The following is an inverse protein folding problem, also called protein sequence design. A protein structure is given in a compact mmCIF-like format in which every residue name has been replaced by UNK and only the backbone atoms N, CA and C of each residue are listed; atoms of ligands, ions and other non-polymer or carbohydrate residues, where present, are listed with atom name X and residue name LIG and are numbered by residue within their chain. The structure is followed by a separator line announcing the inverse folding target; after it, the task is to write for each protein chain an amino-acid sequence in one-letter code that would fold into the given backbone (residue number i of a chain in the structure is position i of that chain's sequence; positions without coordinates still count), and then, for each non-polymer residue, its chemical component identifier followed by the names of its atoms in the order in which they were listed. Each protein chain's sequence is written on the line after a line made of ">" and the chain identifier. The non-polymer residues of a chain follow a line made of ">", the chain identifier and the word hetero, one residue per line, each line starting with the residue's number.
data_IF_638282440758
#
_entry.id   IF_638282440758
#
_cell.length_a   1.000
_cell.length_b   1.000
_cell.length_c   1.000
_cell.angle_alpha   90.00
_cell.angle_beta   90.00
_cell.angle_gamma   90.00
#
_symmetry.space_group_name_H-M   'P 1'
#
loop_
_entity.id
_entity.type
_entity.pdbx_description
1 polymer ?
#
# COMPACT_ATOMS: atom_id res chain seq x y z
N UNK A 1 9.19 -5.09 -6.67
CA UNK A 1 8.15 -4.72 -6.00
C UNK A 1 6.95 -5.53 -6.12
N UNK A 2 6.35 -6.08 -4.94
CA UNK A 2 4.79 -6.68 -4.84
C UNK A 2 3.57 -6.06 -4.44
N UNK A 3 2.79 -5.96 -5.10
CA UNK A 3 1.51 -5.83 -4.21
C UNK A 3 0.25 -6.88 -4.17
N UNK A 4 0.08 -6.96 -3.02
CA UNK A 4 -1.25 -8.23 -2.33
C UNK A 4 -2.14 -6.96 -1.89
N UNK A 5 -2.97 -7.60 -2.34
CA UNK A 5 -4.79 -7.09 -1.88
C UNK A 5 -5.67 -8.59 -1.34
N UNK A 6 -6.13 -7.94 -0.12
CA UNK A 6 -6.72 -9.24 0.45
C UNK A 6 -8.77 -7.98 0.27
N UNK A 7 -9.39 -9.16 0.57
CA UNK A 7 -11.40 -8.22 0.17
C UNK A 7 -12.01 -8.97 1.20
N UNK A 8 -11.86 -8.38 2.63
CA UNK A 8 -12.78 -8.83 3.39
C UNK A 8 -13.80 -8.60 4.23
N UNK A 9 -15.10 -8.70 3.48
CA UNK A 9 -16.55 -8.26 3.95
C UNK A 9 -16.63 -6.66 3.34
N UNK A 10 -15.93 -6.51 1.98
CA UNK A 10 -16.03 -5.50 1.47
C UNK A 10 -15.00 -3.98 1.76
N UNK A 11 -14.00 -4.84 2.72
CA UNK A 11 -12.99 -3.84 3.40
C UNK A 11 -11.48 -4.29 2.01
N UNK A 12 -11.22 -3.16 1.34
CA UNK A 12 -10.12 -3.95 0.77
C UNK A 12 -8.63 -3.41 1.32
N UNK A 13 -7.65 -4.39 1.93
CA UNK A 13 -6.25 -3.85 2.14
C UNK A 13 -5.68 -4.28 1.38
N UNK A 14 -4.66 -3.45 0.60
CA UNK A 14 -3.56 -3.53 -0.09
C UNK A 14 -2.07 -3.60 0.47
N UNK A 15 -1.24 -4.33 0.29
CA UNK A 15 0.06 -4.06 1.35
C UNK A 15 1.31 -4.14 -0.07
N UNK A 16 1.73 -2.91 -0.35
CA UNK A 16 2.60 -2.72 -1.22
C UNK A 16 3.95 -3.14 -0.73
N UNK A 17 4.83 -4.18 -1.11
CA UNK A 17 6.55 -4.41 -0.17
C UNK A 17 7.44 -4.59 -1.71
N UNK A 18 8.32 -3.49 -1.21
CA UNK A 18 9.78 -3.21 -2.25
C UNK A 18 10.29 -3.83 -1.52
N UNK A 19 11.22 -5.05 -1.93
CA UNK A 19 13.00 -5.57 -2.00
C UNK A 19 13.85 -5.06 -2.50
N UNK A 20 14.55 -4.78 -2.00
CA UNK A 20 15.85 -4.37 -2.38
C UNK A 20 16.83 -5.36 -2.98
N UNK A 21 18.34 -4.65 -3.20
CA UNK A 21 19.21 -5.79 -3.90
C UNK A 21 19.94 -6.44 -2.81
N UNK A 22 19.87 -5.76 -1.45
CA UNK A 22 20.69 -6.79 0.08
C UNK A 22 19.03 -7.17 0.51
N UNK A 23 18.12 -7.68 -0.18
CA UNK A 23 16.88 -8.40 0.42
C UNK A 23 16.13 -7.65 1.60
N UNK A 24 16.55 -6.10 1.52
CA UNK A 24 15.76 -5.46 2.81
C UNK A 24 14.51 -5.71 2.36
N UNK A 25 13.71 -5.43 2.86
CA UNK A 25 12.08 -5.28 2.79
C UNK A 25 11.37 -4.25 3.23
N UNK A 26 10.71 -3.34 2.30
CA UNK A 26 10.22 -2.47 3.10
C UNK A 26 8.59 -2.15 2.73
N UNK A 27 7.73 -2.44 3.46
CA UNK A 27 6.56 -2.83 2.96
C UNK A 27 5.69 -1.81 3.92
N UNK A 28 4.73 -1.34 3.11
CA UNK A 28 3.32 0.11 3.04
C UNK A 28 1.84 -0.84 2.76
N UNK A 29 0.80 -0.75 3.90
CA UNK A 29 -0.27 -1.21 3.62
C UNK A 29 -1.30 0.18 3.40
N UNK A 30 -2.36 0.17 2.53
CA UNK A 30 -3.08 0.97 2.76
C UNK A 30 -4.82 0.28 2.80
N UNK A 31 -5.77 0.86 2.74
CA UNK A 31 -7.05 0.42 3.15
C UNK A 31 -8.21 1.16 2.69
N UNK A 32 -9.14 0.70 1.68
CA UNK A 32 -10.23 0.58 1.42
C UNK A 32 -11.88 0.54 2.33
N UNK A 33 -12.30 1.04 3.41
CA UNK A 33 -13.20 0.45 3.95
C UNK A 33 -14.78 1.05 3.31
N UNK A 34 -15.79 0.08 3.33
CA UNK A 34 -17.34 0.71 2.99
C UNK A 34 -17.76 1.81 3.30
N UNK A 35 -17.59 2.35 4.72
CA UNK A 35 -18.15 3.39 4.54
C UNK A 35 -17.60 4.83 4.42
N UNK A 36 -16.44 4.41 3.35
CA UNK A 36 -15.48 5.18 2.39
C UNK A 36 -16.73 5.56 1.20
N UNK A 37 -18.13 5.57 0.95
CA UNK A 37 -18.94 5.96 -0.06
C UNK A 37 -19.04 5.48 -1.37
N UNK A 38 -20.08 4.90 -2.04
CA UNK A 38 -20.60 4.49 -3.01
C UNK A 38 -19.95 4.07 -4.32
N UNK A 39 -18.01 4.13 -4.00
CA UNK A 39 -17.38 3.76 -5.57
C UNK A 39 -17.12 2.60 -4.96
N UNK A 40 -18.42 1.13 -5.01
CA UNK A 40 -17.93 -0.20 -5.57
C UNK A 40 -16.63 -0.62 -6.29
N UNK A 41 -16.95 0.37 -7.46
CA UNK A 41 -15.68 -0.08 -8.53
C UNK A 41 -14.45 0.47 -8.44
N UNK A 42 -13.76 1.31 -7.63
CA UNK A 42 -12.52 1.90 -7.69
C UNK A 42 -12.16 1.23 -6.39
N UNK A 43 -12.74 0.97 -5.45
CA UNK A 43 -12.34 -0.11 -3.90
C UNK A 43 -10.80 -0.69 -4.28
N UNK A 44 -10.27 -1.55 -5.22
CA UNK A 44 -8.94 -1.69 -5.21
C UNK A 44 -7.88 -1.05 -5.34
N UNK A 45 -7.91 -0.36 -6.59
CA UNK A 45 -7.60 1.11 -6.82
C UNK A 45 -7.40 1.75 -5.94
N UNK A 46 -7.92 1.96 -5.18
CA UNK A 46 -8.07 3.18 -3.92
C UNK A 46 -7.36 2.98 -2.76
N UNK A 47 -7.27 1.36 -2.39
CA UNK A 47 -6.83 0.82 -1.47
C UNK A 47 -5.46 0.81 -1.91
N UNK A 48 -4.72 0.13 -2.76
CA UNK A 48 -3.73 0.05 -3.70
C UNK A 48 -2.55 1.28 -3.94
N UNK A 49 -3.32 2.65 -4.01
CA UNK A 49 -3.12 4.21 -4.41
C UNK A 49 -2.35 4.07 -2.92
N UNK A 50 -3.12 3.92 -2.27
CA UNK A 50 -2.92 4.54 -0.51
C UNK A 50 -1.41 3.66 0.20
N UNK A 51 -1.63 2.40 -0.69
CA UNK A 51 -0.75 1.52 -0.03
C UNK A 51 0.80 1.73 -0.94
N UNK A 52 0.60 2.45 -1.75
CA UNK A 52 2.07 2.96 -2.83
C UNK A 52 1.92 3.94 -2.32
N UNK A 53 1.10 5.11 -2.23
CA UNK A 53 1.70 6.55 -1.14
C UNK A 53 2.51 6.20 -0.04
N UNK A 54 2.19 5.35 0.84
CA UNK A 54 2.79 5.11 2.13
C UNK A 54 3.97 4.58 1.84
N UNK A 55 3.94 3.51 1.11
CA UNK A 55 5.26 3.04 -0.07
C UNK A 55 6.59 4.31 -0.23
N UNK A 56 6.16 4.87 -0.79
CA UNK A 56 6.69 6.11 -1.78
C UNK A 56 7.27 7.30 -0.23
N UNK A 57 6.37 7.46 0.72
CA UNK A 57 6.64 8.20 1.83
C UNK A 57 7.67 7.29 2.86
N UNK A 58 7.38 6.40 3.06
CA UNK A 58 8.59 5.18 3.42
C UNK A 58 9.81 5.19 2.80
N UNK A 59 10.03 5.44 1.08
CA UNK A 59 10.77 5.33 1.10
C UNK A 59 11.80 6.57 0.66
N UNK A 60 10.68 7.45 0.92
CA UNK A 60 11.99 9.09 1.16
C UNK A 60 12.16 9.08 2.62
N UNK A 61 11.77 8.75 3.40
CA UNK A 61 12.25 8.83 4.69
C UNK A 61 13.58 7.39 4.67
N UNK A 62 13.36 6.21 4.28
CA UNK A 62 14.48 5.91 4.21
C UNK A 62 16.00 6.36 3.91
N UNK A 63 15.45 6.86 2.60
CA UNK A 63 16.49 7.77 1.83
C UNK A 63 17.30 8.69 2.78
N UNK A 64 15.92 9.45 3.35
CA UNK A 64 17.12 10.40 3.76
C UNK A 64 17.62 10.25 5.13
N UNK A 65 17.50 9.01 5.85
CA UNK A 65 17.87 8.44 6.96
C UNK A 65 19.31 7.67 6.41
N UNK A 66 19.47 7.40 5.19
CA UNK A 66 20.94 6.80 4.77
C UNK A 66 21.91 7.50 3.54
N UNK A 67 21.31 9.11 4.05
CA UNK A 67 22.53 10.12 4.03
C UNK A 67 23.56 10.80 4.92
#
# INVERSE_FOLDING_TARGET
>A
MRLHIDDTAGTVLATATLTDENDESLSASGQFRPADTTTSGSRYELAAARALQRLSDALIIAADRSA
#
